data_IF_810679374897
#
_entry.id   IF_810679374897
#
_cell.length_a   1.000
_cell.length_b   1.000
_cell.length_c   1.000
_cell.angle_alpha   90.00
_cell.angle_beta   90.00
_cell.angle_gamma   90.00
#
_symmetry.space_group_name_H-M   'P 1'
#
loop_
_entity.id
_entity.type
_entity.pdbx_description
1 polymer ?
#
# COMPACT_ATOMS: atom_id res chain seq x y z
N UNK A 1 26.24 -5.94 -3.96
CA UNK A 1 25.25 -6.32 -3.44
C UNK A 1 24.12 -5.65 -4.13
N UNK A 2 23.39 -7.13 -4.45
CA UNK A 2 22.09 -6.94 -4.89
C UNK A 2 20.97 -6.55 -4.59
N UNK A 3 19.98 -5.87 -5.30
CA UNK A 3 18.76 -5.56 -4.30
C UNK A 3 18.31 -6.03 -3.07
N UNK A 4 18.09 -7.90 -3.11
CA UNK A 4 17.83 -8.43 -2.85
C UNK A 4 18.62 -8.44 -0.94
N UNK A 5 19.69 -8.08 -1.49
CA UNK A 5 20.92 -8.55 -0.17
C UNK A 5 20.49 -7.07 0.64
N UNK A 6 20.30 -5.59 -0.30
CA UNK A 6 19.53 -4.75 0.59
C UNK A 6 18.49 -4.97 1.75
N UNK A 7 17.23 -5.37 1.07
CA UNK A 7 16.45 -5.52 1.49
C UNK A 7 16.25 -6.33 2.75
N UNK A 8 17.10 -7.38 2.65
CA UNK A 8 17.13 -8.51 3.74
C UNK A 8 18.28 -7.74 4.69
N UNK A 9 19.25 -6.72 4.35
CA UNK A 9 19.66 -6.22 5.55
C UNK A 9 19.15 -4.93 6.21
N UNK A 10 18.05 -4.66 5.87
CA UNK A 10 17.03 -4.00 6.40
C UNK A 10 15.91 -4.43 7.00
N UNK A 11 15.89 -5.54 6.69
CA UNK A 11 15.05 -6.47 7.77
C UNK A 11 15.74 -7.22 8.81
N UNK A 12 16.81 -7.43 8.55
CA UNK A 12 18.05 -7.51 9.91
C UNK A 12 18.23 -6.72 10.39
N UNK A 13 18.53 -5.65 10.25
CA UNK A 13 17.86 -4.16 11.18
C UNK A 13 16.74 -3.83 12.04
N UNK A 14 16.00 -4.35 11.34
CA UNK A 14 14.35 -4.05 12.31
C UNK A 14 14.42 -5.19 13.37
N UNK A 15 14.66 -6.29 12.67
CA UNK A 15 14.65 -7.67 13.50
C UNK A 15 15.33 -7.63 15.18
N UNK A 16 16.64 -6.64 14.63
CA UNK A 16 17.74 -6.55 15.99
C UNK A 16 17.34 -5.49 16.76
N UNK A 17 16.40 -4.74 16.55
CA UNK A 17 16.33 -3.34 17.07
C UNK A 17 14.73 -3.40 17.46
N UNK A 18 14.15 -4.40 17.43
CA UNK A 18 12.89 -4.84 18.25
C UNK A 18 12.26 -4.64 19.47
N UNK A 19 13.09 -4.70 20.02
CA UNK A 19 13.43 -4.55 21.88
C UNK A 19 13.52 -2.52 21.99
N UNK A 20 14.35 -1.95 21.09
CA UNK A 20 14.40 -0.57 21.19
C UNK A 20 13.48 0.60 20.28
N UNK A 21 13.79 1.70 19.76
CA UNK A 21 13.79 2.25 18.76
C UNK A 21 14.30 2.03 17.78
N UNK A 22 13.10 1.68 16.54
CA UNK A 22 13.52 1.47 14.95
C UNK A 22 13.82 3.02 14.20
N UNK A 23 15.00 3.26 13.60
CA UNK A 23 14.93 4.26 12.90
C UNK A 23 14.77 4.13 11.90
N UNK A 24 13.52 4.56 10.91
CA UNK A 24 13.23 4.45 9.53
C UNK A 24 14.01 4.77 8.68
N UNK A 25 14.51 5.76 8.77
CA UNK A 25 15.59 6.30 7.76
C UNK A 25 16.90 5.24 8.06
N UNK A 26 17.33 4.58 8.81
CA UNK A 26 18.45 3.82 8.67
C UNK A 26 17.48 2.40 7.93
N UNK A 27 16.70 2.04 8.13
CA UNK A 27 16.39 1.02 7.79
C UNK A 27 16.53 1.38 6.25
N UNK A 28 15.54 2.74 5.58
CA UNK A 28 15.93 2.71 4.27
C UNK A 28 17.33 3.35 3.59
N UNK A 29 17.91 3.58 4.65
CA UNK A 29 20.10 3.49 4.43
C UNK A 29 20.12 2.34 3.92
N UNK A 30 19.85 0.97 4.57
CA UNK A 30 20.61 0.02 4.43
C UNK A 30 19.65 -0.66 3.02
N UNK A 31 18.53 -0.69 2.69
CA UNK A 31 17.77 -0.81 1.58
C UNK A 31 18.40 0.10 0.43
N UNK A 32 18.85 1.33 0.51
CA UNK A 32 19.38 2.45 0.13
C UNK A 32 18.54 2.63 -0.97
N UNK A 33 17.56 3.22 -0.33
CA UNK A 33 16.76 4.16 -1.10
C UNK A 33 15.95 5.15 -0.02
N UNK A 34 14.71 5.68 -0.64
CA UNK A 34 13.85 6.91 0.71
C UNK A 34 13.09 6.07 1.62
N UNK A 35 12.91 6.33 2.78
CA UNK A 35 11.79 5.81 3.78
C UNK A 35 10.47 5.60 2.84
N UNK A 36 10.18 6.72 2.25
CA UNK A 36 8.86 6.00 1.51
C UNK A 36 8.58 5.46 0.89
N UNK A 37 9.67 5.16 -0.42
CA UNK A 37 9.91 4.25 -1.19
C UNK A 37 10.19 2.49 -0.70
N UNK A 38 10.73 2.48 0.56
CA UNK A 38 11.00 1.37 0.93
C UNK A 38 9.46 0.70 1.93
N UNK A 39 8.71 1.90 2.50
CA UNK A 39 8.07 1.09 3.22
C UNK A 39 6.49 0.87 1.90
N UNK A 40 6.57 1.85 1.17
CA UNK A 40 5.51 1.57 -0.06
C UNK A 40 6.17 -0.26 -0.86
N UNK A 41 7.52 -0.41 -1.12
CA UNK A 41 7.87 -1.47 -1.65
C UNK A 41 7.46 -2.82 -0.74
N UNK A 42 7.93 -2.65 0.69
CA UNK A 42 7.63 -3.47 1.79
C UNK A 42 6.37 -4.00 1.81
N UNK A 43 5.31 -2.58 1.49
CA UNK A 43 3.82 -3.26 1.90
C UNK A 43 3.21 -3.59 0.84
N UNK A 44 3.48 -3.50 -0.40
CA UNK A 44 3.40 -4.02 -1.35
C UNK A 44 3.67 -5.97 -1.59
N UNK A 45 5.21 -5.99 -1.09
CA UNK A 45 5.54 -7.01 -1.73
C UNK A 45 5.29 -8.16 -0.71
N UNK A 46 4.98 -8.05 0.78
CA UNK A 46 4.30 -8.13 1.82
C UNK A 46 2.80 -8.44 2.30
N UNK A 47 2.37 -7.38 1.14
CA UNK A 47 0.83 -7.47 1.91
C UNK A 47 0.22 -6.71 3.28
N UNK A 48 1.82 -6.07 3.86
CA UNK A 48 1.77 -5.70 5.46
C UNK A 48 2.25 -4.21 5.50
N UNK A 49 2.07 -3.68 6.25
CA UNK A 49 3.05 -1.96 6.55
C UNK A 49 3.86 -2.72 7.42
N UNK A 50 5.42 -2.02 7.40
CA UNK A 50 6.24 -1.93 8.16
C UNK A 50 5.85 -1.82 9.50
N UNK A 51 5.13 -1.19 9.57
CA UNK A 51 4.89 -0.60 11.22
C UNK A 51 4.04 -1.87 11.93
N UNK A 52 2.86 -3.00 11.04
CA UNK A 52 2.31 -3.86 11.34
C UNK A 52 3.01 -4.88 11.46
N UNK A 53 4.24 -5.34 10.68
CA UNK A 53 5.14 -6.21 10.46
C UNK A 53 5.74 -6.04 12.08
N UNK A 54 6.92 -5.06 12.22
CA UNK A 54 7.16 -4.60 13.45
C UNK A 54 6.37 -5.10 15.00
N UNK A 55 5.01 -4.61 14.66
CA UNK A 55 4.23 -4.52 15.91
C UNK A 55 4.06 -6.39 15.90
N UNK A 56 3.66 -7.17 15.25
CA UNK A 56 3.43 -8.34 15.14
C UNK A 56 4.98 -9.48 15.33
N UNK A 57 5.75 -8.76 15.00
CA UNK A 57 6.68 -9.47 15.57
C UNK A 57 7.25 -9.21 17.35
N UNK A 58 6.88 -7.82 17.52
CA UNK A 58 7.40 -7.63 18.71
C UNK A 58 6.28 -8.35 20.23
N UNK A 59 5.54 -8.61 19.65
CA UNK A 59 3.89 -9.16 20.60
C UNK A 59 4.49 -10.65 20.19
N UNK A 60 4.68 -11.61 19.25
CA UNK A 60 4.97 -12.83 19.13
C UNK A 60 6.10 -13.22 19.94
N UNK A 61 7.49 -12.80 19.71
CA UNK A 61 8.56 -12.62 20.58
C UNK A 61 8.27 -12.27 22.05
N UNK A 62 7.46 -11.60 22.31
CA UNK A 62 6.88 -10.91 23.87
C UNK A 62 6.03 -11.96 24.31
N UNK A 63 5.61 -13.01 23.35
CA UNK A 63 4.49 -14.29 23.97
C UNK A 63 5.74 -15.29 24.23
N UNK A 64 6.86 -15.31 23.43
CA UNK A 64 7.92 -16.29 23.85
C UNK A 64 8.36 -16.40 24.95
N UNK A 65 8.58 -14.64 25.60
CA UNK A 65 9.22 -14.65 26.98
C UNK A 65 8.31 -14.90 28.02
N UNK A 66 6.69 -14.56 27.05
CA UNK A 66 6.13 -14.56 28.69
C UNK A 66 5.79 -16.41 29.08
N UNK A 67 6.17 -17.73 28.09
CA UNK A 67 5.93 -18.68 28.21
C UNK A 67 7.37 -19.17 28.80
N UNK A 68 8.03 -18.85 28.29
CA UNK A 68 9.55 -19.03 28.84
C UNK A 68 10.69 -18.67 30.39
N UNK A 69 9.65 -17.67 30.94
CA UNK A 69 10.00 -16.84 31.78
C UNK A 69 9.06 -16.32 32.92
N UNK A 70 9.39 -16.09 33.85
CA UNK A 70 8.97 -15.16 34.71
C UNK A 70 8.98 -13.71 34.77
N UNK A 71 8.71 -13.17 33.63
CA UNK A 71 9.33 -12.09 33.75
C UNK A 71 7.57 -10.75 33.56
N UNK A 72 7.97 -9.83 34.21
CA UNK A 72 6.39 -9.07 34.72
C UNK A 72 6.68 -8.69 33.53
N UNK A 73 5.05 -8.83 33.00
CA UNK A 73 4.34 -7.95 31.57
C UNK A 73 4.58 -6.84 31.59
N UNK A 74 4.64 -5.57 32.64
CA UNK A 74 4.82 -4.41 32.81
C UNK A 74 6.64 -4.39 32.19
N UNK A 75 7.49 -5.08 32.69
CA UNK A 75 8.76 -4.99 31.31
C UNK A 75 8.72 -5.32 30.25
N UNK A 76 7.80 -6.46 29.49
CA UNK A 76 7.65 -6.66 28.90
C UNK A 76 6.96 -5.57 27.76
N UNK A 77 6.31 -4.93 28.12
CA UNK A 77 5.85 -3.76 27.79
C UNK A 77 6.78 -2.60 27.46
N UNK A 78 7.50 -2.47 28.16
CA UNK A 78 8.71 -1.35 28.07
C UNK A 78 9.32 -1.59 26.94
N UNK A 79 10.24 -3.18 26.97
CA UNK A 79 10.96 -3.74 26.44
C UNK A 79 10.83 -3.86 25.01
N UNK A 80 9.26 -3.64 24.64
CA UNK A 80 8.86 -3.95 23.49
C UNK A 80 8.04 -2.64 23.31
N UNK A 81 8.26 -1.36 23.45
CA UNK A 81 8.08 -0.38 23.23
C UNK A 81 7.17 0.52 22.89
N UNK A 82 6.22 -0.33 24.31
CA UNK A 82 4.73 0.20 24.87
C UNK A 82 5.20 1.23 25.94
N UNK A 83 4.35 2.07 25.71
CA UNK A 83 4.28 3.74 26.73
C UNK A 83 3.79 3.21 27.74
N UNK A 84 2.56 1.79 27.75
CA UNK A 84 1.69 1.60 29.02
C UNK A 84 1.85 -0.02 28.67
N UNK A 85 1.64 -0.67 30.08
CA UNK A 85 0.92 -1.99 30.23
C UNK A 85 -0.12 -2.14 29.92
N UNK A 86 -1.04 -1.25 29.93
CA UNK A 86 -2.30 -1.31 29.48
C UNK A 86 -2.40 -2.11 27.46
N UNK A 87 -1.39 -0.37 26.83
CA UNK A 87 -1.49 -0.39 25.97
C UNK A 87 -0.98 -1.63 25.09
N UNK A 88 -0.01 -2.47 25.47
CA UNK A 88 0.86 -3.79 25.47
C UNK A 88 -0.23 -4.24 25.62
N UNK A 89 -1.34 -4.69 26.56
CA UNK A 89 -2.35 -6.01 27.15
C UNK A 89 -3.43 -5.94 25.89
N UNK A 90 -3.33 -4.48 25.42
CA UNK A 90 -4.81 -4.80 24.89
C UNK A 90 -4.56 -5.12 23.46
N UNK A 91 -2.88 -4.88 22.67
CA UNK A 91 -2.69 -4.89 21.72
C UNK A 91 -2.24 -6.39 21.56
N UNK A 92 -1.88 -7.04 22.49
CA UNK A 92 -1.23 -8.33 23.12
C UNK A 92 -2.79 -9.24 22.67
N UNK A 93 -3.78 -8.93 23.72
CA UNK A 93 -5.01 -9.70 23.17
C UNK A 93 -6.01 -9.51 21.95
N UNK A 94 -5.69 -8.28 21.35
CA UNK A 94 -6.56 -8.17 20.09
C UNK A 94 -5.17 -9.48 18.89
N UNK A 95 -4.22 -9.36 18.99
CA UNK A 95 -3.15 -10.05 18.03
C UNK A 95 -3.74 -11.40 18.94
N UNK A 96 -3.21 -12.22 20.16
CA UNK A 96 -3.54 -13.39 20.34
C UNK A 96 -4.73 -14.05 20.77
N UNK A 97 -5.84 -13.28 21.08
CA UNK A 97 -6.93 -13.49 21.67
C UNK A 97 -6.93 -13.96 23.21
N UNK A 98 -5.80 -13.65 23.84
CA UNK A 98 -5.49 -13.60 25.50
C UNK A 98 -4.90 -12.89 25.91
N UNK A 99 -5.03 -12.74 27.62
CA UNK A 99 -4.54 -11.54 28.11
C UNK A 99 -2.39 -12.09 28.20
N UNK A 100 -2.06 -11.24 28.51
CA UNK A 100 -0.75 -11.70 28.55
C UNK A 100 -0.45 -12.65 29.80
N UNK A 101 -0.84 -12.87 30.89
CA UNK A 101 -0.99 -13.19 31.79
C UNK A 101 -1.44 -14.75 31.29
N UNK A 102 -2.61 -14.94 30.82
CA UNK A 102 -3.15 -16.06 30.81
C UNK A 102 -2.32 -16.77 29.60
N UNK A 103 -1.09 -15.90 28.59
CA UNK A 103 -0.27 -16.65 27.67
C UNK A 103 0.66 -17.43 28.58
N UNK A 104 0.85 -17.43 29.96
CA UNK A 104 1.93 -18.51 30.60
C UNK A 104 0.95 -19.87 30.80
N UNK A 105 -0.33 -19.89 30.82
CA UNK A 105 -0.55 -21.18 30.66
C UNK A 105 -0.33 -22.33 30.11
N UNK A 106 -0.04 -23.67 30.36
CA UNK A 106 0.58 -23.79 29.58
C UNK A 106 -1.09 -25.01 28.65
N UNK A 107 -0.88 -25.13 27.38
CA UNK A 107 -1.64 -25.61 25.98
C UNK A 107 -2.09 -24.33 25.80
N UNK A 108 -2.55 -23.24 26.21
CA UNK A 108 -2.91 -21.89 25.10
C UNK A 108 -2.38 -21.90 24.37
N UNK A 109 -2.95 -21.41 23.36
CA UNK A 109 -2.87 -21.35 21.76
C UNK A 109 -2.47 -19.92 21.44
N UNK A 110 -1.54 -19.69 21.02
CA UNK A 110 -0.66 -18.21 20.59
C UNK A 110 -0.46 -18.43 19.34
N UNK A 111 -0.53 -16.88 18.33
CA UNK A 111 -0.40 -16.67 17.02
C UNK A 111 1.22 -16.63 17.09
N UNK A 112 2.21 -16.74 16.20
CA UNK A 112 3.38 -16.56 16.14
C UNK A 112 3.29 -16.11 14.55
N UNK A 113 4.09 -15.20 13.99
CA UNK A 113 4.09 -14.42 12.99
C UNK A 113 5.77 -14.09 13.04
N UNK A 114 6.35 -15.03 11.79
CA UNK A 114 7.82 -15.56 11.67
C UNK A 114 8.62 -14.59 11.48
N UNK A 115 10.21 -14.60 11.49
CA UNK A 115 10.67 -13.02 10.77
C UNK A 115 10.29 -13.33 8.93
N UNK A 116 10.17 -12.21 8.30
CA UNK A 116 9.97 -11.77 6.79
C UNK A 116 11.78 -12.27 6.37
N UNK A 117 11.78 -13.05 5.25
CA UNK A 117 13.10 -13.12 4.22
C UNK A 117 12.62 -13.01 2.72
N UNK A 118 13.12 -12.00 2.37
CA UNK A 118 13.29 -12.02 0.52
C UNK A 118 13.74 -12.83 0.01
N UNK A 119 13.04 -13.62 -0.79
CA UNK A 119 13.56 -14.27 -2.01
C UNK A 119 13.29 -14.13 -3.09
N UNK A 120 14.10 -14.67 -4.68
CA UNK A 120 14.05 -14.54 -5.72
C UNK A 120 13.23 -16.00 -6.39
N UNK A 121 11.81 -15.54 -6.14
CA UNK A 121 11.35 -16.67 -7.25
C UNK A 121 11.20 -16.39 -8.52
N UNK A 122 11.97 -16.96 -9.78
CA UNK A 122 12.08 -16.55 -11.10
C UNK A 122 10.76 -17.06 -11.64
N UNK A 123 10.05 -16.58 -11.92
CA UNK A 123 8.48 -16.89 -12.82
C UNK A 123 9.26 -16.45 -14.04
N UNK A 124 8.45 -16.90 -15.07
CA UNK A 124 8.80 -16.82 -16.75
C UNK A 124 8.94 -15.65 -17.33
N UNK A 125 9.61 -15.39 -18.25
CA UNK A 125 9.99 -14.20 -19.13
C UNK A 125 8.74 -14.00 -19.38
N UNK A 126 7.79 -12.89 -18.74
CA UNK A 126 6.94 -12.45 -19.56
C UNK A 126 7.33 -10.83 -19.59
N UNK A 127 7.07 -9.87 -21.10
CA UNK A 127 7.83 -9.05 -21.49
C UNK A 127 6.62 -7.66 -20.12
N UNK A 128 7.56 -7.01 -19.51
CA UNK A 128 6.40 -5.60 -18.97
C UNK A 128 6.23 -4.38 -19.75
N UNK A 129 5.60 -3.83 -20.48
CA UNK A 129 5.59 -2.75 -21.15
C UNK A 129 5.72 -1.28 -19.73
N UNK A 130 6.15 -0.50 -20.13
CA UNK A 130 6.23 0.75 -19.31
C UNK A 130 6.83 1.95 -20.52
N UNK A 131 6.69 3.41 -19.84
CA UNK A 131 6.82 4.46 -20.38
C UNK A 131 7.54 5.37 -19.34
N UNK A 132 8.47 6.10 -19.65
CA UNK A 132 8.65 7.63 -18.80
C UNK A 132 7.93 8.65 -19.26
N UNK A 133 7.68 9.26 -18.40
CA UNK A 133 6.69 10.57 -19.09
C UNK A 133 6.94 11.92 -18.04
N UNK A 134 7.16 13.15 -18.21
CA UNK A 134 7.00 14.17 -17.14
C UNK A 134 5.91 15.04 -17.29
N UNK A 135 5.01 14.97 -16.78
CA UNK A 135 3.51 15.66 -16.89
C UNK A 135 3.72 16.81 -15.92
N UNK A 136 3.36 17.84 -16.49
CA UNK A 136 2.96 19.13 -16.11
C UNK A 136 2.36 18.91 -15.11
N UNK A 137 2.01 20.07 -13.90
CA UNK A 137 1.01 20.32 -12.58
C UNK A 137 -0.39 19.84 -13.24
N UNK A 138 -1.07 19.44 -12.67
CA UNK A 138 -2.47 19.23 -13.03
C UNK A 138 -3.51 18.81 -11.77
N UNK A 139 -4.55 18.86 -11.39
CA UNK A 139 -5.75 18.63 -10.95
C UNK A 139 -6.96 17.95 -11.33
N UNK A 140 -7.27 17.18 -10.61
CA UNK A 140 -8.47 16.24 -10.69
C UNK A 140 -9.66 16.79 -9.11
N UNK A 141 -10.88 16.26 -9.54
CA UNK A 141 -11.72 16.16 -8.78
C UNK A 141 -12.70 14.78 -8.75
N UNK A 142 -12.92 14.83 -7.50
CA UNK A 142 -14.23 13.70 -6.95
C UNK A 142 -14.52 13.28 -5.91
N UNK A 143 -14.76 12.21 -5.56
CA UNK A 143 -15.02 11.77 -3.86
C UNK A 143 -13.70 10.33 -3.99
N UNK A 144 -13.58 10.75 -2.31
CA UNK A 144 -12.81 9.55 -1.59
C UNK A 144 -12.78 8.85 -0.51
N UNK A 145 -12.22 7.95 -0.18
CA UNK A 145 -12.73 7.23 0.77
C UNK A 145 -11.36 6.84 1.61
N UNK A 146 -11.38 6.55 2.92
CA UNK A 146 -9.76 6.17 3.78
C UNK A 146 -10.00 4.73 3.64
N UNK A 147 -8.99 4.00 3.05
CA UNK A 147 -8.91 2.55 3.00
C UNK A 147 -7.50 2.07 3.77
N UNK A 148 -7.56 1.20 4.30
CA UNK A 148 -6.48 0.35 5.02
C UNK A 148 -5.88 -1.17 3.86
N UNK A 149 -4.79 -1.29 3.93
CA UNK A 149 -3.89 -2.28 3.61
C UNK A 149 -3.62 -3.37 4.80
N UNK A 150 -3.96 -3.29 5.64
CA UNK A 150 -3.90 -3.86 7.01
C UNK A 150 -5.04 -5.05 6.67
N UNK A 151 -4.21 -6.64 6.87
CA UNK A 151 -5.11 -7.64 6.51
C UNK A 151 -5.70 -7.55 5.16
N UNK A 152 -5.86 -7.09 4.22
CA UNK A 152 -6.50 -6.91 3.29
C UNK A 152 -7.71 -6.38 3.02
N UNK A 153 -8.19 -5.62 3.62
CA UNK A 153 -9.24 -4.73 3.83
C UNK A 153 -9.86 -4.05 2.46
N UNK A 154 -8.58 -3.36 1.29
CA UNK A 154 -8.65 -3.01 0.67
C UNK A 154 -9.18 -4.01 -0.86
N UNK A 155 -8.83 -4.96 -0.97
CA UNK A 155 -9.03 -5.57 -1.63
C UNK A 155 -11.04 -5.60 -1.22
N UNK A 156 -11.32 -5.89 -0.53
CA UNK A 156 -12.94 -5.67 -0.34
C UNK A 156 -13.79 -4.58 -0.69
N UNK A 157 -13.11 -3.72 -0.42
CA UNK A 157 -13.48 -2.24 -0.04
C UNK A 157 -13.36 -1.14 -1.39
N UNK A 158 -12.31 -1.19 -2.33
CA UNK A 158 -12.34 -0.55 -3.46
C UNK A 158 -13.83 -1.48 -4.61
N UNK A 159 -13.96 -2.30 -4.54
CA UNK A 159 -14.97 -2.96 -5.24
C UNK A 159 -16.39 -2.41 -5.03
N UNK A 160 -16.37 -2.60 -3.31
CA UNK A 160 -18.09 -1.89 -2.59
C UNK A 160 -17.82 -0.63 -2.88
N UNK A 161 -16.59 0.67 -2.89
CA UNK A 161 -17.11 1.84 -3.01
C UNK A 161 -17.11 2.13 -4.68
N UNK A 162 -16.96 1.44 -5.71
CA UNK A 162 -17.09 1.91 -6.99
C UNK A 162 -18.11 1.12 -7.01
N UNK A 163 -18.86 -0.15 -6.62
CA UNK A 163 -20.34 -0.29 -6.53
C UNK A 163 -20.92 0.68 -6.20
N UNK A 164 -21.18 1.37 -4.89
CA UNK A 164 -21.99 2.43 -4.46
C UNK A 164 -21.74 3.89 -4.94
N UNK A 165 -20.76 3.99 -5.78
CA UNK A 165 -20.35 5.15 -6.67
C UNK A 165 -21.46 5.45 -8.10
N UNK A 166 -21.43 3.85 -8.34
CA UNK A 166 -22.49 3.55 -9.32
C UNK A 166 -24.05 3.16 -8.75
N UNK A 167 -23.93 2.82 -7.75
CA UNK A 167 -25.18 2.86 -7.27
C UNK A 167 -26.40 4.08 -6.61
N UNK A 168 -25.52 5.40 -6.42
CA UNK A 168 -25.78 6.07 -5.99
C UNK A 168 -26.24 7.44 -6.50
N UNK A 169 -25.58 7.54 -8.15
CA UNK A 169 -25.13 8.07 -9.03
C UNK A 169 -24.28 9.24 -9.04
N UNK A 170 -23.67 9.27 -8.08
CA UNK A 170 -21.76 9.89 -7.77
C UNK A 170 -21.05 9.38 -8.86
N UNK A 171 -21.11 8.60 -9.64
CA UNK A 171 -19.83 8.27 -10.60
C UNK A 171 -20.56 8.80 -12.12
N UNK A 172 -22.00 9.04 -12.23
CA UNK A 172 -22.68 10.05 -13.39
C UNK A 172 -22.98 11.88 -13.18
N UNK A 173 -22.26 11.86 -11.60
CA UNK A 173 -22.43 13.72 -11.44
C UNK A 173 -20.81 13.71 -12.04
N UNK A 174 -19.67 13.20 -11.42
CA UNK A 174 -18.98 13.24 -11.76
C UNK A 174 -17.91 13.60 -13.48
N UNK A 175 -18.86 12.37 -14.47
CA UNK A 175 -18.95 11.89 -15.61
C UNK A 175 -19.35 13.31 -16.29
N UNK A 176 -21.10 13.63 -15.81
CA UNK A 176 -21.81 15.04 -16.15
C UNK A 176 -21.33 16.24 -15.91
N UNK A 177 -20.43 16.57 -14.29
CA UNK A 177 -19.54 17.58 -14.52
C UNK A 177 -18.35 17.43 -15.34
N UNK A 178 -17.66 16.82 -15.35
CA UNK A 178 -16.33 16.41 -16.19
C UNK A 178 -16.45 16.82 -18.21
N UNK A 179 -17.76 16.83 -18.43
CA UNK A 179 -18.38 16.36 -19.53
C UNK A 179 -17.76 17.71 -20.73
N UNK A 180 -16.34 17.20 -21.60
CA UNK A 180 -15.70 18.04 -22.38
C UNK A 180 -16.17 17.51 -23.82
N UNK A 181 -17.29 17.16 -23.73
CA UNK A 181 -17.89 16.40 -25.31
C UNK A 181 -17.34 14.77 -25.53
N UNK A 182 -16.40 14.29 -24.86
CA UNK A 182 -15.69 13.05 -25.30
C UNK A 182 -16.82 12.06 -24.71
N UNK A 183 -17.39 11.02 -26.06
CA UNK A 183 -18.21 10.13 -25.51
C UNK A 183 -17.57 8.69 -24.60
N UNK A 184 -16.54 8.37 -24.39
CA UNK A 184 -15.63 7.27 -24.21
C UNK A 184 -15.01 7.81 -22.33
N UNK A 185 -15.58 8.69 -22.04
CA UNK A 185 -14.95 9.34 -20.90
C UNK A 185 -15.11 8.12 -19.60
N UNK A 186 -14.22 7.79 -18.83
CA UNK A 186 -14.15 7.19 -17.73
C UNK A 186 -13.66 7.72 -16.57
N UNK A 187 -14.39 7.06 -15.56
CA UNK A 187 -13.66 7.35 -13.78
C UNK A 187 -12.53 7.13 -13.84
N UNK A 188 -11.32 7.72 -13.20
CA UNK A 188 -9.77 6.91 -12.83
C UNK A 188 -9.83 7.09 -11.27
N UNK A 189 -9.05 6.26 -10.63
CA UNK A 189 -8.94 6.06 -9.61
C UNK A 189 -7.42 6.45 -9.40
N UNK A 190 -7.71 7.50 -8.16
CA UNK A 190 -5.94 7.95 -7.25
C UNK A 190 -5.78 7.70 -6.10
N UNK A 191 -4.86 7.19 -5.85
CA UNK A 191 -4.36 6.54 -4.30
C UNK A 191 -3.29 7.60 -3.91
N UNK A 192 -3.41 8.27 -2.37
CA UNK A 192 -2.48 9.05 -2.04
C UNK A 192 -2.86 9.62 -0.51
N UNK A 193 -1.73 9.71 0.04
CA UNK A 193 -1.75 10.32 1.49
C UNK A 193 -1.45 9.03 1.75
N UNK A 194 -0.59 8.37 2.26
CA UNK A 194 -0.19 7.08 2.32
C UNK A 194 0.55 7.03 3.72
N UNK A 195 -0.19 6.65 4.59
CA UNK A 195 0.41 7.07 6.39
C UNK A 195 1.04 5.68 6.79
N UNK A 196 1.99 5.25 7.65
CA UNK A 196 3.08 4.17 8.24
C UNK A 196 2.11 3.21 8.62
N UNK A 197 0.62 3.63 9.36
CA UNK A 197 -0.16 2.36 9.80
C UNK A 197 -0.82 1.92 8.43
N UNK A 198 -0.75 1.72 7.45
CA UNK A 198 -1.24 1.23 6.19
C UNK A 198 -2.68 1.82 5.37
N UNK A 199 -2.91 3.24 6.38
CA UNK A 199 -4.05 3.94 5.56
C UNK A 199 -3.27 4.77 4.43
N UNK A 200 -4.55 4.90 3.56
CA UNK A 200 -4.57 5.80 2.43
C UNK A 200 -5.75 6.47 1.68
N UNK A 201 -5.86 7.26 1.21
CA UNK A 201 -7.02 7.86 0.60
C UNK A 201 -6.96 6.83 -0.59
N UNK A 202 -8.23 6.79 -1.20
CA UNK A 202 -8.90 5.50 -2.28
C UNK A 202 -9.89 6.91 -2.85
N UNK A 203 -9.63 7.57 -4.61
CA UNK A 203 -9.87 8.76 -4.90
C UNK A 203 -10.86 8.55 -6.37
N UNK A 204 -12.03 8.51 -6.31
CA UNK A 204 -12.72 8.27 -8.12
C UNK A 204 -12.76 9.86 -8.05
N UNK A 205 -12.21 9.60 -9.52
CA UNK A 205 -11.82 11.09 -10.29
C UNK A 205 -12.11 11.40 -11.30
N UNK A 206 -11.69 12.22 -11.73
CA UNK A 206 -11.93 13.14 -13.06
C UNK A 206 -11.08 13.96 -13.36
N UNK A 207 -10.69 14.77 -14.60
CA UNK A 207 -9.69 16.14 -14.54
C UNK A 207 -10.91 17.54 -13.84
N UNK A 208 -10.43 18.35 -13.95
CA UNK A 208 -11.15 19.67 -13.17
C UNK A 208 -11.99 20.38 -14.70
N UNK A 209 -13.22 20.12 -14.62
CA UNK A 209 -13.84 20.60 -15.71
C UNK A 209 -13.68 22.36 -16.26
N UNK A 210 -13.78 23.18 -17.41
CA UNK A 210 -13.67 24.34 -16.93
C UNK A 210 -14.63 25.27 -16.33
N UNK A 211 -15.77 24.74 -15.79
CA UNK A 211 -16.67 25.52 -15.21
C UNK A 211 -16.50 25.57 -13.66
N UNK A 212 -15.36 24.90 -13.20
CA UNK A 212 -15.19 25.36 -11.84
C UNK A 212 -15.46 22.94 -11.10
N UNK A 213 -15.25 23.30 -10.03
CA UNK A 213 -15.61 21.84 -9.58
C UNK A 213 -17.19 22.30 -8.67
N UNK A 214 -18.34 21.41 -8.82
CA UNK A 214 -19.35 21.31 -8.10
C UNK A 214 -19.26 21.02 -6.51
N UNK A 215 -19.82 21.61 -6.27
CA UNK A 215 -20.51 21.37 -4.66
C UNK A 215 -20.35 19.67 -4.34
N UNK A 216 -19.92 19.80 -2.87
CA UNK A 216 -19.22 18.14 -2.18
C UNK A 216 -18.31 17.48 -3.09
N UNK A 217 -17.74 17.58 -4.18
CA UNK A 217 -16.82 16.90 -4.60
C UNK A 217 -15.32 17.37 -3.61
N UNK A 218 -14.29 16.61 -3.61
CA UNK A 218 -12.74 16.77 -3.48
C UNK A 218 -11.98 17.64 -4.29
N UNK A 219 -11.42 18.42 -4.08
CA UNK A 219 -10.37 18.46 -5.48
C UNK A 219 -8.70 17.58 -4.70
N UNK A 220 -8.04 17.16 -5.78
CA UNK A 220 -6.41 16.72 -5.51
C UNK A 220 -5.39 17.42 -6.52
N UNK A 221 -4.47 18.24 -5.93
CA UNK A 221 -3.87 18.80 -6.92
C UNK A 221 -2.43 18.33 -6.60
N UNK A 222 -2.33 17.98 -7.94
CA UNK A 222 -0.65 16.84 -8.52
C UNK A 222 -0.03 17.96 -8.68
N UNK A 223 1.99 17.80 -8.52
CA UNK A 223 2.54 18.74 -9.02
C UNK A 223 3.09 18.83 -9.90
N UNK A 224 4.44 19.00 -10.82
CA UNK A 224 4.75 18.50 -11.97
C UNK A 224 5.47 17.39 -11.55
N UNK A 225 5.91 15.86 -12.08
CA UNK A 225 6.52 14.63 -11.68
C UNK A 225 6.72 14.09 -12.81
N UNK A 226 7.79 13.38 -13.07
CA UNK A 226 7.85 12.17 -13.82
C UNK A 226 7.62 10.88 -13.39
N UNK A 227 6.77 10.64 -13.90
CA UNK A 227 5.87 9.60 -14.40
C UNK A 227 6.35 8.08 -15.20
N UNK A 228 6.40 7.10 -14.57
CA UNK A 228 6.70 5.62 -14.96
C UNK A 228 5.03 5.26 -15.14
N UNK A 229 4.91 4.67 -16.50
CA UNK A 229 3.37 4.46 -16.97
C UNK A 229 3.44 2.89 -17.87
N UNK A 230 2.54 2.52 -16.88
CA UNK A 230 2.50 0.81 -17.26
C UNK A 230 1.12 0.41 -17.48
N UNK A 231 1.03 0.26 -18.89
CA UNK A 231 -0.41 0.28 -19.86
C UNK A 231 -0.57 -1.24 -19.50
N UNK A 232 -1.74 -2.14 -19.66
CA UNK A 232 -2.39 -3.05 -19.41
C UNK A 232 -2.03 -3.80 -21.10
N UNK A 233 -2.40 -4.82 -21.53
CA UNK A 233 -2.57 -5.42 -22.30
C UNK A 233 -4.59 -4.76 -22.49
N UNK A 234 -5.19 -5.32 -24.31
CA UNK A 234 -5.92 -4.44 -24.89
C UNK A 234 -7.05 -5.39 -23.97
N UNK A 235 -8.04 -5.56 -23.29
CA UNK A 235 -9.41 -6.89 -22.55
C UNK A 235 -10.47 -5.93 -22.42
N UNK A 236 -11.52 -7.00 -22.12
CA UNK A 236 -12.77 -6.93 -21.74
C UNK A 236 -13.33 -6.32 -20.71
N UNK A 237 -14.40 -5.79 -19.99
CA UNK A 237 -14.35 -5.30 -19.00
C UNK A 237 -14.45 -6.13 -18.07
N UNK A 238 -15.25 -7.18 -18.28
CA UNK A 238 -14.79 -8.10 -17.28
C UNK A 238 -13.44 -9.14 -16.62
N UNK A 239 -12.39 -8.57 -17.72
CA UNK A 239 -11.68 -9.07 -17.34
C UNK A 239 -10.26 -7.31 -17.09
N UNK A 240 -10.91 -6.49 -16.85
CA UNK A 240 -10.51 -5.62 -15.81
C UNK A 240 -9.63 -5.19 -14.41
N UNK A 241 -10.34 -5.81 -13.75
CA UNK A 241 -9.71 -6.31 -12.40
C UNK A 241 -8.37 -7.27 -12.65
N UNK A 242 -8.67 -8.25 -12.95
CA UNK A 242 -7.39 -8.98 -13.33
C UNK A 242 -6.03 -8.57 -13.83
N UNK A 243 -5.96 -7.54 -14.78
CA UNK A 243 -5.17 -7.39 -16.06
C UNK A 243 -4.55 -6.51 -14.30
N UNK A 244 -5.59 -5.06 -14.15
CA UNK A 244 -4.88 -4.35 -13.36
C UNK A 244 -4.19 -4.53 -12.35
N UNK A 245 -4.32 -6.09 -11.26
CA UNK A 245 -4.03 -6.76 -10.50
C UNK A 245 -2.30 -7.01 -10.79
N UNK A 246 -2.41 -8.17 -12.23
CA UNK A 246 -1.38 -8.71 -12.45
C UNK A 246 -0.25 -7.50 -13.05
N UNK A 247 -0.82 -6.19 -13.02
CA UNK A 247 0.30 -5.19 -13.37
C UNK A 247 0.78 -4.78 -12.15
N UNK A 248 0.08 -4.13 -10.78
CA UNK A 248 0.49 -4.00 -9.76
C UNK A 248 0.88 -4.81 -9.06
N UNK A 249 1.15 -5.89 -9.31
CA UNK A 249 1.71 -7.31 -8.85
C UNK A 249 3.34 -7.56 -9.36
N UNK A 250 3.62 -6.83 -9.99
CA UNK A 250 5.07 -6.89 -11.36
C UNK A 250 5.69 -5.70 -10.84
N UNK A 251 5.06 -4.79 -10.60
CA UNK A 251 5.94 -3.13 -10.24
C UNK A 251 6.78 -3.38 -9.23
N UNK A 252 6.54 -3.69 -8.05
CA UNK A 252 7.30 -3.37 -7.08
C UNK A 252 8.37 -4.63 -6.96
N UNK A 253 7.89 -5.90 -7.47
CA UNK A 253 9.15 -6.78 -7.28
C UNK A 253 9.88 -6.99 -8.33
N UNK A 254 9.31 -6.66 -9.44
CA UNK A 254 10.02 -7.12 -11.12
C UNK A 254 10.67 -5.72 -11.67
N UNK A 255 10.17 -4.59 -11.69
CA UNK A 255 10.31 -3.47 -11.90
C UNK A 255 11.21 -2.75 -11.47
N UNK A 256 10.61 -2.03 -9.76
CA UNK A 256 11.76 -1.43 -9.52
C UNK A 256 13.26 -1.79 -9.06
N UNK A 257 13.04 -2.69 -8.42
CA UNK A 257 14.64 -3.71 -8.54
C UNK A 257 15.70 -3.55 -9.39
N UNK A 258 15.52 -3.05 -10.69
CA UNK A 258 15.88 -3.33 -12.00
C UNK A 258 15.80 -1.94 -13.07
N UNK A 259 15.28 -0.70 -12.52
CA UNK A 259 14.84 0.61 -13.18
C UNK A 259 15.76 1.55 -12.67
N UNK A 260 16.19 1.20 -11.49
CA UNK A 260 17.34 2.43 -10.75
C UNK A 260 16.10 3.84 -10.79
N UNK A 261 15.06 3.83 -10.10
CA UNK A 261 13.77 4.50 -9.84
C UNK A 261 13.49 4.19 -8.97
N UNK A 262 12.96 5.56 -8.08
CA UNK A 262 12.14 5.08 -6.55
C UNK A 262 11.28 5.89 -6.53
N UNK A 263 9.77 5.40 -5.73
CA UNK A 263 8.66 6.07 -5.92
C UNK A 263 8.65 7.55 -5.08
N UNK A 264 8.53 8.28 -5.74
CA UNK A 264 8.09 9.69 -5.33
C UNK A 264 7.19 9.44 -4.42
N UNK A 265 6.90 10.31 -3.52
CA UNK A 265 5.88 10.61 -2.41
C UNK A 265 4.84 11.34 -2.96
N UNK A 266 3.76 11.04 -3.85
CA UNK A 266 3.01 11.49 -4.36
C UNK A 266 1.57 10.54 -4.73
N UNK A 267 0.47 11.34 -5.24
CA UNK A 267 -0.67 10.39 -5.72
C UNK A 267 0.01 9.25 -6.79
N UNK A 268 -0.91 8.02 -6.88
CA UNK A 268 -0.80 6.96 -7.92
C UNK A 268 -1.95 7.31 -8.58
N UNK A 269 -1.85 6.49 -9.88
CA UNK A 269 -3.41 6.59 -10.52
C UNK A 269 -3.74 5.32 -11.17
N UNK A 270 -4.94 4.98 -11.45
CA UNK A 270 -5.18 3.95 -12.64
C UNK A 270 -6.41 4.68 -13.48
N UNK A 271 -5.81 4.75 -14.83
CA UNK A 271 -6.18 5.46 -15.65
C UNK A 271 -6.96 4.95 -16.73
N UNK A 272 -8.32 4.66 -16.50
CA UNK A 272 -9.54 3.87 -17.66
C UNK A 272 -9.51 4.44 -19.09
N UNK A 273 -9.44 3.89 -19.72
CA UNK A 273 -9.53 4.26 -21.14
C UNK A 273 -10.24 2.71 -22.06
N UNK A 274 -11.46 3.72 -22.55
CA UNK A 274 -12.04 3.04 -23.51
C UNK A 274 -11.83 2.55 -25.21
N UNK A 275 -11.59 1.91 -25.72
CA UNK A 275 -10.60 2.19 -27.13
C UNK A 275 -11.23 1.23 -27.95
N UNK A 276 -12.40 0.95 -28.08
CA UNK A 276 -13.37 0.38 -28.72
C UNK A 276 -14.65 -0.08 -28.16
N UNK A 277 -15.54 -1.15 -29.07
CA UNK A 277 -16.34 -1.76 -28.29
C UNK A 277 -15.86 -2.74 -27.13
N UNK A 278 -16.14 -2.85 -25.61
CA UNK A 278 -16.08 -3.85 -25.56
C UNK A 278 -14.58 -3.66 -24.82
N UNK A 279 -14.34 -2.72 -25.21
CA UNK A 279 -12.20 -3.20 -25.38
C UNK A 279 -11.95 -1.63 -24.44
N UNK A 280 -11.47 -2.26 -23.64
CA UNK A 280 -10.05 -1.38 -22.60
C UNK A 280 -8.88 -1.65 -22.30
N UNK A 281 -8.19 -0.15 -22.28
CA UNK A 281 -7.16 -0.35 -21.22
C UNK A 281 -6.98 -0.13 -20.17
N UNK A 282 -5.64 -0.11 -19.36
CA UNK A 282 -5.60 1.14 -17.91
C UNK A 282 -4.51 0.97 -18.45
N UNK A 283 -4.03 1.90 -17.87
CA UNK A 283 -2.73 2.69 -17.15
C UNK A 283 -2.34 3.33 -16.22
N UNK A 284 -1.57 2.37 -15.49
CA UNK A 284 -0.98 2.68 -13.84
C UNK A 284 0.16 3.42 -14.00
N UNK A 285 -0.12 4.80 -12.96
CA UNK A 285 0.61 5.67 -13.30
C UNK A 285 1.74 5.59 -12.17
N UNK A 286 2.42 5.81 -11.81
CA UNK A 286 3.33 5.31 -10.67
C UNK A 286 4.53 6.76 -10.67
N UNK A 287 4.19 7.97 -9.30
CA UNK A 287 5.57 9.07 -9.44
C UNK A 287 6.43 8.20 -9.23
N UNK A 288 7.74 8.82 -9.99
CA UNK A 288 8.98 8.29 -9.80
C UNK A 288 10.10 9.52 -10.04
N UNK A 289 11.11 9.28 -9.09
CA UNK A 289 12.41 9.76 -8.95
C UNK A 289 13.85 9.31 -9.35
N UNK A 290 14.92 9.42 -10.17
CA UNK A 290 16.11 9.21 -9.81
C UNK A 290 17.16 9.20 -8.59
#
# INVERSE_FOLDING_TARGET
MNWLDKMNEAICYVEDNLTGEIDFDEVARKACCSTYHFQRMFSFITDVPLSEYIRRRRLTLAAFELQNSSVKVIELAFKYGYESPDAFTRAFQNLHGVTPTSARDMGVQLKAYPRISFHISIKGDMEMNYRIEEKESFSVFGVDTILSKVDGECYKKIPEFWLKSINDGTMERILKAADDGNQNMMLNAAMYGHENDGTYHYMLCHRIPQKGIPEGFVKLDIPKLTWAIFPTEEHTEDKTTENVQAIWERIYPEWFPSSGYQHADAPEFEMYYKVGDNKYIVEIWIPVFR
#
